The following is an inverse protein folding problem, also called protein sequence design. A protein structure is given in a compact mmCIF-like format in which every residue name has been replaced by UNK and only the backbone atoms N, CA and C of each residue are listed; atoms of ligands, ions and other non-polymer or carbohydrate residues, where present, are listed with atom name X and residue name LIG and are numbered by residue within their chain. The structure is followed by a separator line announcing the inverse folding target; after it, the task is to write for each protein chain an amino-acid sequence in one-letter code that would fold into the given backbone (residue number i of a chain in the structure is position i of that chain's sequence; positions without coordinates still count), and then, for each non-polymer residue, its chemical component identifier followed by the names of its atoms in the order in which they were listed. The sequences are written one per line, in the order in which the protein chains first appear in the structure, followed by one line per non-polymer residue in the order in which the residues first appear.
data_IF_627880182769
#
_entry.id   IF_627880182769
#
_cell.length_a   1.000
_cell.length_b   1.000
_cell.length_c   1.000
_cell.angle_alpha   90.00
_cell.angle_beta   90.00
_cell.angle_gamma   90.00
#
_symmetry.space_group_name_H-M   'P 1'
#
loop_
_entity.id
_entity.type
_entity.pdbx_description
1 polymer ?
#
# COMPACT_ATOMS: atom_id res chain seq x y z
N UNK A 1 -51.50 -79.66 -28.73
CA UNK A 1 -50.29 -78.65 -28.05
C UNK A 1 -49.78 -78.55 -28.43
N UNK A 2 -48.51 -79.58 -29.18
CA UNK A 2 -47.08 -79.54 -29.42
C UNK A 2 -46.55 -78.11 -30.26
N UNK A 3 -47.78 -78.39 -31.44
CA UNK A 3 -47.83 -76.49 -32.60
C UNK A 3 -47.69 -75.53 -31.94
N UNK A 4 -48.73 -74.93 -30.78
CA UNK A 4 -48.79 -73.39 -30.05
C UNK A 4 -47.60 -73.61 -29.52
N UNK A 5 -46.97 -74.40 -28.39
CA UNK A 5 -46.26 -74.59 -27.93
C UNK A 5 -44.67 -74.32 -28.63
N UNK A 6 -44.53 -74.44 -29.78
CA UNK A 6 -43.58 -74.04 -30.67
C UNK A 6 -43.70 -72.78 -31.07
N UNK A 7 -44.86 -72.32 -31.64
CA UNK A 7 -45.23 -70.96 -32.06
C UNK A 7 -44.93 -69.77 -30.81
N UNK A 8 -45.10 -70.17 -29.58
CA UNK A 8 -44.83 -69.67 -28.57
C UNK A 8 -43.45 -69.18 -28.23
N UNK A 9 -43.04 -70.40 -28.34
CA UNK A 9 -41.08 -70.90 -28.21
C UNK A 9 -40.43 -69.73 -29.34
N UNK A 10 -41.22 -69.71 -30.53
CA UNK A 10 -40.44 -69.16 -31.67
C UNK A 10 -40.97 -67.49 -31.65
N UNK A 11 -42.33 -67.17 -31.28
CA UNK A 11 -42.10 -65.41 -30.70
C UNK A 11 -41.54 -65.00 -29.82
N UNK A 12 -41.32 -66.20 -28.16
CA UNK A 12 -40.13 -65.34 -27.66
C UNK A 12 -38.62 -65.73 -27.90
N UNK A 13 -38.17 -65.91 -28.84
CA UNK A 13 -37.17 -66.03 -29.26
C UNK A 13 -37.10 -64.90 -30.55
N UNK A 14 -38.44 -64.61 -31.36
CA UNK A 14 -38.09 -63.28 -32.26
C UNK A 14 -37.83 -62.39 -30.85
N UNK A 15 -38.97 -62.44 -30.18
CA UNK A 15 -38.64 -61.06 -29.20
C UNK A 15 -37.13 -61.04 -28.52
N UNK A 16 -36.28 -61.84 -28.16
CA UNK A 16 -35.35 -61.77 -27.73
C UNK A 16 -33.93 -61.32 -28.60
N UNK A 17 -34.52 -61.34 -29.99
CA UNK A 17 -33.72 -61.42 -30.98
C UNK A 17 -33.69 -59.80 -31.54
N UNK A 18 -34.61 -59.38 -30.92
CA UNK A 18 -35.17 -57.65 -31.03
C UNK A 18 -34.64 -57.24 -30.18
N UNK A 19 -34.67 -57.57 -29.02
CA UNK A 19 -33.76 -57.16 -27.71
C UNK A 19 -32.89 -56.93 -28.10
N UNK A 20 -31.70 -57.94 -28.04
CA UNK A 20 -30.61 -57.95 -28.74
C UNK A 20 -30.01 -56.93 -29.70
N UNK A 21 -30.98 -57.08 -30.94
CA UNK A 21 -30.34 -56.08 -31.69
C UNK A 21 -30.93 -54.89 -31.44
N UNK A 22 -31.82 -54.15 -30.68
CA UNK A 22 -31.99 -52.94 -29.79
C UNK A 22 -31.26 -52.87 -28.98
N UNK A 23 -30.86 -53.90 -28.46
CA UNK A 23 -29.40 -53.48 -27.33
C UNK A 23 -28.17 -52.95 -28.13
N UNK A 24 -27.14 -53.58 -28.96
CA UNK A 24 -26.28 -53.53 -29.58
C UNK A 24 -26.59 -52.10 -30.73
N UNK A 25 -27.75 -51.90 -31.31
CA UNK A 25 -27.92 -50.59 -32.17
C UNK A 25 -27.50 -49.05 -31.09
N UNK A 26 -28.55 -49.56 -29.54
CA UNK A 26 -28.12 -48.49 -28.75
C UNK A 26 -26.53 -48.32 -28.52
N UNK A 27 -26.15 -49.82 -27.86
CA UNK A 27 -24.47 -49.70 -27.78
C UNK A 27 -23.76 -48.76 -28.77
N UNK A 28 -24.03 -49.08 -30.14
CA UNK A 28 -23.03 -48.73 -31.07
C UNK A 28 -23.24 -47.31 -31.53
N UNK A 29 -24.95 -46.65 -30.67
CA UNK A 29 -24.89 -45.68 -30.85
C UNK A 29 -24.05 -44.82 -29.74
N UNK A 30 -23.95 -45.68 -28.59
CA UNK A 30 -23.38 -44.79 -27.57
C UNK A 30 -21.66 -44.73 -27.66
N UNK A 31 -21.37 -45.60 -29.27
CA UNK A 31 -20.09 -45.72 -28.98
C UNK A 31 -19.42 -44.28 -29.78
N UNK A 32 -20.07 -43.12 -29.96
CA UNK A 32 -19.84 -41.80 -30.57
C UNK A 32 -19.61 -40.75 -29.67
N UNK A 33 -20.91 -40.86 -29.22
CA UNK A 33 -21.30 -40.20 -27.84
C UNK A 33 -21.23 -40.44 -26.47
N UNK A 34 -21.67 -40.00 -25.73
CA UNK A 34 -21.56 -40.01 -24.37
C UNK A 34 -22.75 -41.03 -23.65
N UNK A 35 -22.84 -41.76 -22.94
CA UNK A 35 -23.45 -43.11 -22.49
C UNK A 35 -24.84 -42.19 -21.95
N UNK A 36 -26.13 -43.03 -21.39
CA UNK A 36 -27.34 -42.60 -21.27
C UNK A 36 -27.02 -41.95 -19.84
N UNK A 37 -28.10 -41.11 -19.35
CA UNK A 37 -27.54 -40.46 -18.27
C UNK A 37 -26.31 -39.91 -17.32
N UNK A 38 -25.59 -39.39 -18.79
CA UNK A 38 -24.08 -38.94 -18.32
C UNK A 38 -24.22 -37.62 -18.01
N UNK A 39 -24.27 -36.99 -17.22
CA UNK A 39 -24.03 -35.56 -16.51
C UNK A 39 -22.14 -34.68 -16.62
N UNK A 40 -22.37 -33.86 -17.03
CA UNK A 40 -20.90 -33.29 -16.80
C UNK A 40 -20.85 -32.16 -16.76
N UNK A 41 -20.10 -31.27 -15.72
CA UNK A 41 -20.49 -30.03 -14.88
C UNK A 41 -21.79 -29.34 -15.09
N UNK A 42 -22.75 -30.30 -14.77
CA UNK A 42 -24.34 -29.71 -14.81
C UNK A 42 -25.10 -30.26 -16.04
N UNK A 43 -24.27 -30.32 -17.06
CA UNK A 43 -24.33 -29.87 -18.66
C UNK A 43 -25.04 -31.97 -18.83
N UNK A 44 -26.22 -32.14 -19.16
CA UNK A 44 -26.62 -33.04 -20.13
C UNK A 44 -26.45 -33.68 -21.57
N UNK A 45 -25.43 -34.83 -21.22
CA UNK A 45 -24.41 -35.32 -22.15
C UNK A 45 -24.94 -36.46 -23.25
N UNK A 46 -25.69 -37.15 -22.68
CA UNK A 46 -26.84 -38.54 -23.37
C UNK A 46 -26.71 -37.84 -25.12
N UNK A 47 -25.49 -39.22 -25.98
CA UNK A 47 -25.49 -39.02 -27.52
C UNK A 47 -25.13 -38.01 -27.62
N UNK A 48 -24.33 -36.88 -26.91
CA UNK A 48 -23.50 -35.52 -27.67
C UNK A 48 -22.59 -36.42 -27.79
N UNK A 49 -21.85 -35.66 -28.91
CA UNK A 49 -20.41 -35.72 -29.09
C UNK A 49 -19.60 -34.73 -28.28
N UNK A 50 -18.32 -35.04 -28.14
CA UNK A 50 -17.26 -34.30 -27.37
C UNK A 50 -17.08 -32.85 -28.25
N UNK A 51 -17.46 -32.56 -29.10
CA UNK A 51 -17.26 -31.31 -29.69
C UNK A 51 -18.37 -30.72 -29.09
N UNK A 52 -19.85 -30.90 -28.98
CA UNK A 52 -20.97 -30.45 -28.64
C UNK A 52 -21.02 -30.45 -26.81
N UNK A 53 -20.93 -31.12 -26.45
CA UNK A 53 -20.66 -31.11 -25.32
C UNK A 53 -19.25 -29.62 -24.89
N UNK A 54 -18.12 -30.09 -25.38
CA UNK A 54 -17.50 -28.74 -25.26
C UNK A 54 -18.18 -27.45 -25.38
N UNK A 55 -18.34 -27.19 -26.29
CA UNK A 55 -19.44 -25.87 -27.07
C UNK A 55 -20.58 -25.69 -26.09
N UNK A 56 -20.80 -26.66 -25.34
CA UNK A 56 -21.84 -26.31 -23.96
C UNK A 56 -21.68 -25.71 -23.22
N UNK A 57 -20.29 -26.36 -22.80
CA UNK A 57 -19.40 -26.08 -21.40
C UNK A 57 -19.08 -24.87 -21.25
N UNK A 58 -18.30 -24.30 -22.61
CA UNK A 58 -17.79 -23.17 -22.86
C UNK A 58 -18.63 -22.24 -23.01
N UNK A 59 -20.15 -22.15 -23.46
CA UNK A 59 -21.08 -21.24 -23.19
C UNK A 59 -21.24 -21.05 -21.37
N UNK A 60 -20.78 -21.39 -20.57
CA UNK A 60 -21.21 -21.62 -19.16
C UNK A 60 -19.71 -21.43 -17.95
N UNK A 61 -19.02 -21.29 -19.21
CA UNK A 61 -17.53 -21.16 -18.40
C UNK A 61 -17.18 -19.74 -18.56
N UNK A 62 -16.91 -18.86 -17.47
CA UNK A 62 -16.27 -17.19 -16.99
C UNK A 62 -15.39 -17.60 -16.81
N UNK A 63 -14.29 -16.78 -17.39
CA UNK A 63 -12.65 -16.44 -16.91
C UNK A 63 -13.03 -16.00 -15.35
N UNK A 64 -12.18 -17.21 -14.79
CA UNK A 64 -12.18 -16.48 -13.29
C UNK A 64 -11.26 -15.55 -12.89
N UNK A 65 -11.15 -15.05 -11.60
CA UNK A 65 -10.34 -13.88 -11.35
C UNK A 65 -9.36 -15.00 -10.12
N UNK A 66 -8.45 -14.21 -10.18
CA UNK A 66 -7.34 -14.53 -9.07
C UNK A 66 -7.14 -13.62 -8.33
N UNK A 67 -6.94 -13.98 -7.11
CA UNK A 67 -6.83 -13.33 -5.81
C UNK A 67 -5.68 -13.38 -5.42
N UNK A 68 -4.57 -12.14 -5.51
CA UNK A 68 -3.42 -12.30 -5.29
C UNK A 68 -3.13 -12.02 -3.25
N UNK A 69 -2.88 -12.72 -2.67
CA UNK A 69 -3.07 -12.38 -1.14
C UNK A 69 -1.63 -11.75 -0.69
N UNK A 70 -0.79 -10.82 -0.47
CA UNK A 70 0.27 -10.37 0.35
C UNK A 70 0.32 -10.80 1.59
N UNK A 71 1.75 -10.22 2.14
CA UNK A 71 2.42 -11.03 3.59
C UNK A 71 1.08 -10.05 4.98
N UNK A 72 0.70 -9.10 4.15
CA UNK A 72 -0.28 -8.23 5.67
C UNK A 72 -1.82 -8.72 5.39
N UNK A 73 -2.09 -9.68 4.20
CA UNK A 73 -3.48 -10.42 4.20
C UNK A 73 -4.23 -9.51 3.34
N UNK A 74 -3.75 -8.38 2.54
CA UNK A 74 -4.21 -7.90 1.61
C UNK A 74 -4.73 -8.33 0.26
N UNK A 75 -5.69 -8.22 -0.27
CA UNK A 75 -6.06 -8.80 -1.91
C UNK A 75 -6.09 -8.09 -2.44
N UNK A 76 -5.32 -8.32 -3.71
CA UNK A 76 -5.63 -8.14 -5.06
C UNK A 76 -6.08 -9.16 -5.66
N UNK A 77 -7.17 -8.34 -6.90
CA UNK A 77 -7.73 -9.45 -7.60
C UNK A 77 -7.42 -8.79 -9.21
N UNK A 78 -6.83 -10.01 -9.79
CA UNK A 78 -7.16 -9.80 -11.69
C UNK A 78 -8.04 -10.85 -11.91
N UNK A 79 -8.52 -10.38 -13.16
CA UNK A 79 -9.39 -10.85 -14.29
C UNK A 79 -8.92 -11.46 -14.92
N UNK A 80 -8.34 -12.80 -15.22
CA UNK A 80 -8.57 -13.25 -16.72
C UNK A 80 -8.88 -12.87 -17.53
N UNK A 81 -9.78 -12.82 -17.53
CA UNK A 81 -10.48 -12.22 -18.64
C UNK A 81 -10.03 -10.66 -19.46
N UNK A 82 -9.26 -9.96 -19.20
CA UNK A 82 -8.23 -9.23 -19.75
C UNK A 82 -7.03 -9.84 -20.32
N UNK A 83 -6.78 -11.08 -19.76
CA UNK A 83 -5.76 -12.10 -20.61
C UNK A 83 -5.76 -12.72 -21.50
N UNK A 84 -7.05 -12.70 -22.43
CA UNK A 84 -7.45 -13.70 -23.47
C UNK A 84 -7.60 -15.24 -23.00
N UNK A 85 -8.27 -15.34 -21.37
CA UNK A 85 -8.71 -16.52 -20.84
C UNK A 85 -9.62 -17.41 -21.97
N UNK A 86 -8.88 -18.77 -22.55
CA UNK A 86 -9.21 -19.80 -23.04
C UNK A 86 -9.29 -21.02 -22.56
N UNK A 87 -11.08 -21.56 -22.55
CA UNK A 87 -11.24 -22.78 -22.04
C UNK A 87 -11.17 -23.79 -22.75
N UNK A 88 -10.36 -24.79 -22.39
CA UNK A 88 -10.83 -26.33 -23.58
C UNK A 88 -11.31 -27.62 -22.71
N UNK A 89 -12.18 -28.30 -22.89
CA UNK A 89 -13.14 -29.11 -22.19
C UNK A 89 -12.34 -30.46 -23.00
N UNK A 90 -12.10 -30.18 -24.50
CA UNK A 90 -12.37 -31.50 -24.96
C UNK A 90 -11.16 -32.62 -25.12
N UNK A 91 -10.06 -32.59 -24.29
CA UNK A 91 -9.25 -33.86 -24.10
C UNK A 91 -9.83 -34.42 -22.69
N UNK A 92 -9.98 -33.82 -21.64
CA UNK A 92 -10.89 -34.69 -20.69
C UNK A 92 -11.91 -35.14 -20.94
N UNK A 93 -12.84 -34.45 -21.84
CA UNK A 93 -13.89 -35.17 -22.05
C UNK A 93 -13.61 -36.02 -23.13
N UNK A 94 -12.46 -36.56 -24.03
CA UNK A 94 -12.17 -37.30 -24.90
C UNK A 94 -11.92 -38.50 -24.03
N UNK A 95 -10.70 -38.33 -23.00
CA UNK A 95 -10.56 -39.20 -22.47
C UNK A 95 -11.66 -39.99 -21.29
N UNK A 96 -12.57 -39.23 -21.07
CA UNK A 96 -13.70 -39.37 -20.14
C UNK A 96 -14.68 -40.52 -20.99
N UNK A 97 -14.67 -39.70 -22.02
CA UNK A 97 -15.57 -40.56 -23.54
C UNK A 97 -14.64 -42.28 -23.33
N UNK A 98 -13.85 -42.56 -23.39
CA UNK A 98 -13.04 -43.14 -24.01
C UNK A 98 -12.68 -44.15 -23.08
N UNK A 99 -13.21 -44.20 -21.21
CA UNK A 99 -13.12 -45.04 -20.20
C UNK A 99 -14.57 -45.53 -19.88
N UNK A 100 -15.88 -45.28 -21.01
CA UNK A 100 -17.14 -45.19 -20.85
C UNK A 100 -17.02 -46.91 -21.69
N UNK A 101 -17.60 -47.45 -21.18
CA UNK A 101 -18.04 -48.97 -21.79
C UNK A 101 -18.91 -49.00 -22.47
N UNK A 102 -19.85 -48.49 -23.98
CA UNK A 102 -20.81 -48.33 -24.44
C UNK A 102 -22.00 -49.77 -24.58
N UNK A 103 -21.33 -50.84 -24.10
CA UNK A 103 -22.37 -51.93 -23.69
C UNK A 103 -22.66 -52.14 -22.23
N UNK A 104 -22.18 -51.13 -21.49
CA UNK A 104 -22.67 -50.97 -19.99
C UNK A 104 -23.69 -49.68 -20.54
N UNK A 105 -24.29 -49.28 -21.27
CA UNK A 105 -25.44 -48.34 -20.73
C UNK A 105 -26.11 -48.64 -19.97
N UNK A 106 -26.81 -49.90 -19.91
CA UNK A 106 -27.94 -50.14 -19.04
C UNK A 106 -27.93 -49.89 -17.83
N UNK A 107 -26.98 -50.25 -17.64
CA UNK A 107 -26.28 -50.13 -15.85
C UNK A 107 -26.46 -48.26 -15.78
N UNK A 108 -25.76 -47.24 -16.75
CA UNK A 108 -26.53 -46.03 -16.61
C UNK A 108 -28.14 -45.55 -16.75
N UNK A 109 -28.97 -46.47 -17.24
CA UNK A 109 -30.20 -45.86 -17.21
C UNK A 109 -30.51 -45.79 -15.62
N UNK A 110 -29.80 -46.70 -15.00
CA UNK A 110 -30.34 -47.09 -13.50
C UNK A 110 -29.69 -45.74 -12.78
N UNK A 111 -28.30 -46.07 -12.95
CA UNK A 111 -27.33 -45.16 -12.30
C UNK A 111 -26.92 -43.99 -13.20
N UNK A 112 -27.22 -42.74 -12.84
CA UNK A 112 -27.36 -41.35 -12.95
C UNK A 112 -25.11 -41.36 -13.15
N UNK A 113 -24.63 -41.06 -13.75
CA UNK A 113 -23.14 -40.40 -14.24
C UNK A 113 -23.41 -39.19 -13.68
N UNK A 114 -22.58 -38.45 -13.04
CA UNK A 114 -22.17 -37.30 -13.03
C UNK A 114 -20.81 -36.98 -12.28
N UNK A 115 -20.50 -36.64 -13.44
CA UNK A 115 -18.71 -35.84 -12.86
C UNK A 115 -18.44 -34.49 -12.86
N UNK A 116 -17.56 -33.69 -11.87
CA UNK A 116 -16.82 -32.56 -12.59
C UNK A 116 -15.35 -32.73 -13.04
N UNK A 117 -15.35 -31.92 -14.74
CA UNK A 117 -14.47 -31.75 -14.92
C UNK A 117 -13.64 -30.70 -15.11
N UNK A 118 -12.76 -30.65 -14.66
CA UNK A 118 -11.52 -28.88 -14.89
C UNK A 118 -10.83 -29.24 -16.47
N UNK A 119 -10.90 -28.10 -17.01
CA UNK A 119 -10.84 -27.50 -18.61
C UNK A 119 -9.36 -27.41 -18.55
N UNK A 120 -8.37 -27.61 -19.68
CA UNK A 120 -7.22 -27.00 -20.09
C UNK A 120 -7.20 -25.75 -20.27
N UNK A 121 -6.89 -25.01 -19.82
CA UNK A 121 -6.92 -23.51 -19.68
C UNK A 121 -5.28 -22.95 -20.39
N UNK A 122 -5.55 -21.95 -21.66
CA UNK A 122 -4.61 -20.99 -21.73
C UNK A 122 -4.70 -19.61 -21.72
N UNK A 123 -3.58 -18.75 -21.47
CA UNK A 123 -3.94 -17.33 -21.46
C UNK A 123 -3.04 -16.78 -22.48
N UNK A 124 -3.24 -15.77 -23.11
CA UNK A 124 -2.07 -14.52 -22.92
C UNK A 124 -1.07 -14.47 -22.22
N UNK A 125 0.65 -14.67 -22.30
CA UNK A 125 1.17 -14.29 -21.00
C UNK A 125 1.42 -13.11 -21.38
N UNK A 126 1.40 -12.43 -22.36
CA UNK A 126 1.44 -11.03 -22.23
C UNK A 126 0.32 -10.06 -22.10
N UNK A 127 -1.21 -10.60 -22.35
CA UNK A 127 -2.19 -10.01 -21.82
C UNK A 127 -2.22 -10.49 -20.49
N UNK A 128 -1.75 -11.48 -19.22
CA UNK A 128 -1.75 -11.90 -17.91
C UNK A 128 -0.50 -10.87 -17.62
N UNK A 129 0.26 -10.18 -18.53
CA UNK A 129 1.80 -9.50 -17.47
C UNK A 129 1.04 -8.02 -17.80
N UNK A 130 0.10 -7.54 -18.77
CA UNK A 130 -0.33 -6.33 -18.57
C UNK A 130 -1.25 -6.15 -17.37
N UNK A 131 -2.19 -7.03 -17.15
CA UNK A 131 -3.22 -7.16 -16.03
C UNK A 131 -2.14 -7.15 -14.87
N UNK A 132 -1.33 -7.37 -14.70
CA UNK A 132 -0.35 -7.74 -13.28
C UNK A 132 0.28 -6.56 -13.53
N UNK A 133 0.96 -5.81 -13.96
CA UNK A 133 1.64 -4.61 -13.75
C UNK A 133 0.66 -3.34 -13.66
N UNK A 134 -0.54 -3.58 -14.10
CA UNK A 134 -1.59 -2.49 -13.62
C UNK A 134 -2.12 -2.56 -12.22
N UNK A 135 -1.40 -3.57 -11.30
CA UNK A 135 -1.95 -3.77 -9.84
C UNK A 135 -1.24 -2.88 -9.28
N UNK A 136 -2.14 -1.92 -8.60
CA UNK A 136 -1.27 -1.16 -7.12
C UNK A 136 0.03 -1.14 -7.17
N UNK A 137 -0.41 -2.72 -6.06
CA UNK A 137 1.06 -2.97 -5.32
C UNK A 137 2.12 -3.24 -6.12
N UNK A 138 1.83 -3.77 -7.67
CA UNK A 138 3.09 -3.70 -8.33
C UNK A 138 3.81 -2.45 -8.94
N UNK A 139 2.56 -1.30 -9.24
CA UNK A 139 3.17 -0.03 -9.48
C UNK A 139 3.75 0.37 -8.15
N UNK A 140 3.74 1.03 -7.01
CA UNK A 140 3.96 0.75 -5.80
C UNK A 140 5.30 0.16 -5.43
N UNK A 141 5.58 -1.08 -5.50
CA UNK A 141 6.86 -1.38 -6.04
C UNK A 141 7.84 -1.34 -6.62
N UNK A 142 7.02 -1.12 -7.88
CA UNK A 142 8.29 -0.72 -9.19
C UNK A 142 8.95 0.57 -8.99
N UNK A 143 8.40 1.54 -8.05
CA UNK A 143 8.70 3.10 -7.70
C UNK A 143 9.64 3.21 -6.31
N UNK A 144 9.38 2.19 -5.59
CA UNK A 144 10.27 1.97 -4.49
C UNK A 144 11.85 2.15 -4.84
N UNK A 145 12.67 3.25 -4.04
CA UNK A 145 14.24 2.40 -3.98
C UNK A 145 14.49 1.14 -3.85
N UNK A 146 15.57 1.10 -4.46
CA UNK A 146 16.34 -0.49 -4.73
C UNK A 146 17.58 -0.60 -4.30
N UNK A 147 18.07 0.62 -3.57
CA UNK A 147 18.94 0.78 -2.95
C UNK A 147 19.06 0.39 -1.57
N UNK A 148 20.56 0.15 -0.81
CA UNK A 148 20.59 -0.45 0.73
C UNK A 148 21.09 1.60 1.09
N UNK A 149 20.40 2.29 1.75
CA UNK A 149 20.66 3.57 1.64
C UNK A 149 20.86 4.27 2.81
N UNK A 150 21.42 5.23 3.33
CA UNK A 150 21.19 6.18 4.46
C UNK A 150 21.21 7.72 4.03
N UNK A 151 21.05 8.29 3.86
CA UNK A 151 21.14 9.81 3.02
C UNK A 151 20.28 10.65 3.19
N UNK A 152 20.07 12.26 3.13
CA UNK A 152 19.08 13.09 3.59
C UNK A 152 18.42 13.47 2.40
N UNK A 153 17.19 13.71 2.14
CA UNK A 153 16.36 13.94 0.93
C UNK A 153 16.34 15.65 0.77
N UNK A 154 15.50 15.43 -0.17
CA UNK A 154 15.11 16.85 -0.49
C UNK A 154 14.56 17.86 0.53
N UNK A 155 13.90 17.10 1.35
CA UNK A 155 13.75 18.28 2.56
C UNK A 155 14.76 18.43 3.69
N UNK A 156 15.81 17.97 3.65
CA UNK A 156 16.80 17.60 4.38
C UNK A 156 16.89 16.56 5.60
N UNK A 157 16.01 15.96 5.30
CA UNK A 157 15.23 14.73 6.33
C UNK A 157 16.07 13.78 6.20
N UNK A 158 17.08 12.82 7.54
CA UNK A 158 17.75 11.37 7.01
C UNK A 158 16.64 10.57 6.65
N UNK A 159 16.75 9.59 5.34
CA UNK A 159 15.89 8.97 5.42
C UNK A 159 16.28 7.55 4.55
N UNK A 160 16.03 6.44 5.38
CA UNK A 160 16.74 4.79 5.23
C UNK A 160 16.38 4.37 4.35
N UNK A 161 16.61 3.62 3.61
CA UNK A 161 15.95 2.66 2.49
C UNK A 161 16.81 1.23 2.34
N UNK A 162 15.52 0.58 2.51
CA UNK A 162 16.27 -1.12 2.92
C UNK A 162 16.75 -1.58 1.97
N UNK A 163 16.68 -1.30 1.50
CA UNK A 163 16.98 -2.05 -0.10
C UNK A 163 15.75 -2.59 -0.73
N UNK A 164 16.21 -4.23 -1.24
CA UNK A 164 15.22 -5.42 -1.18
C UNK A 164 15.03 -6.07 -0.18
N UNK A 165 15.58 -6.26 0.48
CA UNK A 165 15.23 -6.95 1.56
C UNK A 165 13.81 -7.29 2.23
N UNK A 166 13.03 -7.99 2.07
CA UNK A 166 11.69 -8.09 2.68
C UNK A 166 10.80 -7.53 1.52
N UNK A 167 11.06 -7.33 0.44
CA UNK A 167 10.50 -6.99 -0.48
C UNK A 167 9.86 -7.98 -1.31
N UNK A 168 8.42 -7.44 -2.03
CA UNK A 168 8.19 -8.59 -3.23
C UNK A 168 9.11 -8.18 -4.62
N UNK A 169 9.70 -9.73 -4.75
CA UNK A 169 10.35 -9.99 -6.31
C UNK A 169 9.49 -10.10 -7.02
N UNK A 170 8.80 -8.70 -8.16
CA UNK A 170 7.82 -8.95 -9.11
C UNK A 170 8.24 -9.54 -9.92
N UNK A 171 9.08 -10.16 -10.21
CA UNK A 171 9.30 -11.08 -11.28
C UNK A 171 8.63 -12.49 -10.92
N UNK A 172 9.60 -13.06 -9.70
CA UNK A 172 8.92 -14.63 -8.73
C UNK A 172 7.43 -14.38 -8.84
N UNK A 173 6.90 -13.49 -8.48
CA UNK A 173 5.75 -12.91 -8.04
C UNK A 173 4.90 -13.38 -9.78
N UNK A 174 5.30 -12.95 -10.88
CA UNK A 174 4.57 -13.13 -11.87
C UNK A 174 4.51 -14.53 -12.42
N UNK A 175 6.06 -14.92 -12.01
CA UNK A 175 5.79 -16.70 -12.26
C UNK A 175 4.98 -17.44 -11.39
N UNK A 176 4.82 -16.67 -10.04
CA UNK A 176 4.00 -17.46 -9.47
C UNK A 176 2.53 -17.73 -10.07
N UNK A 177 1.96 -16.24 -10.10
CA UNK A 177 0.75 -15.87 -10.98
C UNK A 177 1.09 -17.20 -12.04
N UNK A 178 2.14 -17.13 -13.16
CA UNK A 178 1.17 -18.10 -14.57
C UNK A 178 1.29 -19.56 -14.02
N UNK A 179 2.00 -20.04 -12.70
CA UNK A 179 1.93 -21.40 -12.19
C UNK A 179 0.66 -21.41 -11.81
N UNK A 180 -0.26 -20.43 -11.01
CA UNK A 180 -1.46 -20.93 -9.96
C UNK A 180 -2.65 -20.87 -11.12
N UNK A 181 -1.93 -19.86 -12.53
CA UNK A 181 -3.22 -20.05 -13.54
C UNK A 181 -3.05 -21.57 -14.42
N UNK A 182 -1.85 -21.71 -14.64
CA UNK A 182 -1.69 -23.59 -15.73
C UNK A 182 -2.48 -24.25 -14.56
N UNK A 183 -2.04 -23.67 -12.92
CA UNK A 183 -2.80 -25.17 -12.13
C UNK A 183 -4.36 -24.75 -12.21
N UNK A 184 -4.55 -24.02 -12.75
CA UNK A 184 -6.30 -23.71 -12.42
C UNK A 184 -6.93 -23.33 -10.83
N UNK A 185 -5.50 -22.64 -9.97
CA UNK A 185 -5.94 -22.11 -8.84
C UNK A 185 -6.40 -20.98 -9.01
N UNK A 186 -7.14 -20.61 -7.72
CA UNK A 186 -7.68 -19.54 -8.04
C UNK A 186 -6.84 -17.84 -6.77
N UNK A 187 -6.25 -18.38 -6.13
CA UNK A 187 -5.67 -17.83 -4.96
C UNK A 187 -3.97 -17.71 -5.38
N UNK A 188 -3.48 -16.84 -5.45
CA UNK A 188 -2.05 -16.65 -4.50
C UNK A 188 -1.27 -16.23 -3.64
N UNK A 189 -1.27 -16.80 -3.04
CA UNK A 189 -0.63 -16.53 -1.39
C UNK A 189 1.16 -16.54 -1.96
N UNK A 190 1.54 -14.88 -1.62
CA UNK A 190 2.94 -14.56 -2.17
C UNK A 190 3.94 -14.92 -0.94
N UNK A 191 3.61 -14.76 0.09
CA UNK A 191 4.70 -15.65 1.06
C UNK A 191 4.98 -17.00 1.06
N UNK A 192 3.88 -17.95 0.77
CA UNK A 192 3.92 -19.46 0.45
C UNK A 192 4.88 -19.92 -0.61
N UNK A 193 4.37 -19.28 -1.82
CA UNK A 193 5.33 -19.23 -3.27
C UNK A 193 6.63 -18.38 -2.98
N UNK A 194 6.74 -17.66 -1.66
CA UNK A 194 8.12 -17.26 -1.92
C UNK A 194 8.58 -16.18 -2.69
N UNK A 195 7.52 -15.31 -2.83
CA UNK A 195 7.41 -14.19 -3.63
C UNK A 195 8.60 -12.63 -3.49
N UNK A 196 9.12 -13.08 -1.80
CA UNK A 196 9.72 -12.13 -1.37
C UNK A 196 10.93 -12.12 -1.31
N UNK A 197 11.92 -11.05 -1.29
CA UNK A 197 13.72 -11.05 -1.30
C UNK A 197 13.74 -11.41 -0.27
N UNK A 198 14.57 -12.91 0.14
CA UNK A 198 15.02 -13.12 1.55
C UNK A 198 16.90 -12.84 1.11
N UNK A 199 17.08 -11.22 1.43
CA UNK A 199 18.05 -10.67 1.84
C UNK A 199 18.76 -10.89 3.35
N UNK A 200 19.53 -11.48 3.51
CA UNK A 200 20.11 -11.24 5.10
C UNK A 200 21.10 -10.12 4.59
N UNK A 201 21.08 -9.01 5.40
CA UNK A 201 21.65 -7.64 5.71
C UNK A 201 23.46 -8.11 6.19
N UNK A 202 24.28 -7.99 5.07
CA UNK A 202 25.39 -7.88 5.58
C UNK A 202 26.19 -6.79 6.83
N UNK A 203 27.51 -6.90 7.51
CA UNK A 203 27.68 -6.02 8.37
C UNK A 203 27.53 -4.73 8.71
N UNK A 204 27.86 -4.31 7.31
CA UNK A 204 27.78 -2.72 7.10
C UNK A 204 26.36 -2.35 6.91
N UNK A 205 25.64 -3.28 6.63
CA UNK A 205 23.96 -2.95 6.32
C UNK A 205 23.17 -3.00 8.00
N UNK A 206 23.71 -3.99 8.39
CA UNK A 206 23.43 -3.61 10.06
C UNK A 206 23.69 -2.77 10.48
N UNK A 207 25.08 -2.28 10.73
CA UNK A 207 25.81 -1.08 11.16
C UNK A 207 24.80 0.31 10.64
N UNK A 208 24.58 0.19 9.51
CA UNK A 208 23.93 1.54 8.71
C UNK A 208 21.96 1.88 9.08
N UNK A 209 21.47 0.40 9.10
CA UNK A 209 19.94 0.06 9.94
C UNK A 209 20.32 0.54 11.47
N UNK A 210 21.16 0.02 12.02
CA UNK A 210 21.37 0.80 13.68
C UNK A 210 21.72 1.89 14.02
N UNK A 211 22.11 3.05 13.07
CA UNK A 211 22.98 4.01 12.91
C UNK A 211 21.36 4.62 12.37
N UNK A 212 20.66 4.38 11.22
CA UNK A 212 19.29 4.94 10.94
C UNK A 212 18.14 4.74 12.80
N UNK A 213 17.87 3.75 13.51
CA UNK A 213 17.15 3.98 14.51
C UNK A 213 17.54 4.80 15.56
N UNK A 214 19.21 5.60 15.34
CA UNK A 214 19.27 6.50 16.49
C UNK A 214 19.03 7.88 16.08
N UNK A 215 18.99 8.03 13.76
CA UNK A 215 18.59 9.26 13.89
C UNK A 215 17.46 9.51 13.70
N UNK A 216 16.60 8.30 13.16
CA UNK A 216 14.93 8.23 13.53
C UNK A 216 14.37 8.94 15.10
N UNK A 217 14.87 8.21 15.84
CA UNK A 217 14.79 8.64 17.54
C UNK A 217 14.83 10.04 17.53
N UNK A 218 16.37 10.51 16.87
CA UNK A 218 16.57 12.03 17.53
C UNK A 218 15.96 12.74 16.41
N UNK A 219 15.62 13.00 15.17
CA UNK A 219 15.07 13.41 14.37
C UNK A 219 13.21 13.61 14.72
N UNK A 220 12.67 12.45 15.86
CA UNK A 220 11.63 12.76 16.23
C UNK A 220 11.83 13.66 17.51
N UNK A 221 11.84 15.04 17.41
CA UNK A 221 12.76 15.90 18.69
C UNK A 221 11.04 16.78 18.60
N UNK A 222 10.58 16.71 19.99
CA UNK A 222 9.15 16.95 19.97
C UNK A 222 9.55 18.85 20.64
N UNK A 223 10.32 19.61 21.29
CA UNK A 223 10.72 20.58 21.27
C UNK A 223 9.89 22.10 20.48
N UNK A 224 8.90 22.68 21.21
CA UNK A 224 8.28 23.13 20.93
C UNK A 224 8.15 24.48 21.21
N UNK A 225 9.07 25.42 19.96
CA UNK A 225 8.98 27.38 20.98
C UNK A 225 7.72 27.99 20.64
N UNK A 226 7.43 28.95 22.21
CA UNK A 226 6.43 29.69 22.19
C UNK A 226 6.94 30.76 21.80
N UNK A 227 6.41 31.70 20.87
CA UNK A 227 6.73 33.19 20.48
C UNK A 227 5.16 33.92 21.14
N UNK A 228 4.43 34.01 22.68
CA UNK A 228 3.34 33.91 22.45
C UNK A 228 2.47 33.38 22.28
N UNK A 229 1.38 34.00 21.50
CA UNK A 229 0.28 32.36 20.71
C UNK A 229 0.92 31.88 19.52
N UNK A 230 2.34 32.50 19.14
CA UNK A 230 2.50 31.58 17.90
C UNK A 230 3.43 30.23 18.48
N UNK A 231 3.66 29.35 17.64
CA UNK A 231 4.49 28.22 17.94
C UNK A 231 4.94 27.52 16.70
N UNK A 232 6.53 27.18 17.21
CA UNK A 232 7.46 27.14 16.27
C UNK A 232 8.32 25.56 16.53
N UNK A 233 7.59 24.51 15.88
CA UNK A 233 8.40 23.23 16.07
C UNK A 233 9.46 23.16 15.52
N UNK A 234 10.93 22.44 16.25
CA UNK A 234 12.11 21.77 15.59
C UNK A 234 11.37 20.92 14.80
N UNK A 235 11.99 20.91 13.64
CA UNK A 235 11.75 19.78 12.37
C UNK A 235 12.46 18.44 12.47
N UNK A 236 12.09 17.40 11.90
CA UNK A 236 13.28 16.98 11.71
C UNK A 236 14.42 17.10 10.60
N UNK A 237 14.11 18.03 9.81
CA UNK A 237 15.27 18.55 9.02
C UNK A 237 15.96 19.66 9.94
N UNK A 238 15.57 20.19 10.47
CA UNK A 238 16.34 21.18 11.74
C UNK A 238 16.72 20.55 12.30
N UNK A 239 16.49 19.22 12.75
CA UNK A 239 17.63 18.19 13.48
C UNK A 239 18.63 17.53 12.78
N UNK A 240 18.58 17.27 11.76
CA UNK A 240 19.48 16.63 10.50
C UNK A 240 20.33 17.70 10.58
N UNK A 241 19.66 19.03 10.41
CA UNK A 241 20.55 20.12 9.91
C UNK A 241 22.22 20.34 10.87
N UNK A 242 21.40 20.23 12.30
CA UNK A 242 22.25 19.99 13.58
C UNK A 242 23.40 19.30 13.73
N UNK A 243 23.86 17.79 12.81
CA UNK A 243 24.31 17.24 13.00
C UNK A 243 25.88 17.08 12.11
N UNK A 244 27.01 17.13 12.86
CA UNK A 244 28.23 16.91 12.37
C UNK A 244 28.27 16.04 11.52
N UNK A 245 28.58 16.14 10.23
CA UNK A 245 28.72 14.70 9.09
C UNK A 245 29.90 14.79 8.29
N UNK A 246 30.51 13.53 8.29
CA UNK A 246 31.66 12.67 7.55
C UNK A 246 30.71 11.72 6.38
N UNK A 247 31.02 12.22 5.35
CA UNK A 247 31.04 11.27 4.02
C UNK A 247 28.96 10.99 3.96
N UNK A 248 28.66 12.51 4.58
CA UNK A 248 27.09 12.13 4.47
C UNK A 248 26.79 12.16 5.86
N UNK A 249 27.13 10.90 6.40
CA UNK A 249 26.27 10.26 7.80
C UNK A 249 26.91 10.76 8.56
N UNK A 250 26.02 11.20 9.95
CA UNK A 250 26.28 11.77 11.43
C UNK A 250 27.15 10.99 12.16
N UNK A 251 28.39 11.67 12.50
CA UNK A 251 29.48 12.01 13.16
C UNK A 251 28.90 11.45 15.21
N UNK A 252 29.34 10.09 15.45
CA UNK A 252 29.15 10.06 16.96
C UNK A 252 30.59 10.50 17.70
N UNK A 253 30.74 10.64 19.27
CA UNK A 253 31.36 10.80 19.72
C UNK A 253 32.12 9.84 20.55
N UNK A 254 32.82 10.10 21.13
CA UNK A 254 33.23 8.04 22.23
C UNK A 254 32.76 7.57 22.94
N UNK A 255 31.35 8.43 23.42
CA UNK A 255 30.39 7.41 24.27
C UNK A 255 29.21 6.96 23.35
N UNK A 256 28.98 7.44 21.86
CA UNK A 256 28.24 7.17 21.30
C UNK A 256 27.15 7.92 20.87
N UNK A 257 26.88 9.20 21.24
CA UNK A 257 26.12 10.31 21.10
C UNK A 257 26.50 11.26 19.79
N UNK A 258 25.79 11.48 19.15
CA UNK A 258 25.74 12.85 17.50
C UNK A 258 26.89 13.62 18.62
N UNK A 259 27.17 14.31 17.39
CA UNK A 259 28.13 15.27 17.44
C UNK A 259 27.32 16.37 17.37
N UNK A 260 26.91 17.76 17.75
CA UNK A 260 26.27 18.74 17.61
C UNK A 260 27.37 19.64 16.39
N UNK A 261 26.47 20.61 16.00
CA UNK A 261 27.35 21.66 15.53
C UNK A 261 26.78 22.63 15.50
N UNK A 262 27.63 23.37 16.62
CA UNK A 262 27.24 25.01 16.94
C UNK A 262 27.02 25.85 16.17
N UNK A 263 27.38 25.76 15.18
CA UNK A 263 27.68 27.21 14.23
C UNK A 263 26.08 26.93 13.46
N UNK A 264 25.47 26.14 13.15
CA UNK A 264 24.21 25.40 12.65
C UNK A 264 23.12 25.50 13.57
N UNK A 265 23.42 25.19 14.67
CA UNK A 265 22.43 25.51 15.79
C UNK A 265 22.26 27.10 15.97
N UNK A 266 23.81 27.75 16.02
CA UNK A 266 23.09 29.60 16.46
C UNK A 266 22.61 29.45 14.53
N UNK A 267 22.92 29.71 13.80
CA UNK A 267 22.12 30.15 12.59
C UNK A 267 20.80 29.97 12.63
N UNK A 268 20.37 28.80 13.33
CA UNK A 268 18.54 28.51 13.04
C UNK A 268 18.00 29.71 14.98
N UNK A 269 19.16 29.57 15.52
CA UNK A 269 18.28 30.32 16.65
C UNK A 269 18.20 32.19 16.25
N UNK A 270 19.19 32.46 15.38
CA UNK A 270 19.39 33.32 14.39
C UNK A 270 18.18 33.79 13.37
N UNK A 271 17.76 32.79 12.57
CA UNK A 271 16.50 32.65 12.29
C UNK A 271 15.63 33.18 12.71
N UNK A 272 15.39 32.00 14.19
CA UNK A 272 14.13 32.41 14.85
C UNK A 272 14.24 34.14 15.58
N UNK A 273 15.61 34.46 15.54
CA UNK A 273 15.66 35.87 16.39
C UNK A 273 15.06 36.49 15.44
N UNK A 274 15.43 36.79 13.86
CA UNK A 274 15.07 37.51 12.60
C UNK A 274 13.75 36.95 12.35
N UNK A 275 12.96 36.40 12.41
CA UNK A 275 11.64 35.64 12.12
C UNK A 275 10.52 36.43 13.12
N UNK A 276 10.88 36.37 14.69
CA UNK A 276 10.27 36.47 15.87
C UNK A 276 10.71 37.72 16.75
N UNK A 277 12.14 38.81 16.41
CA UNK A 277 12.10 39.52 17.61
C UNK A 277 10.90 40.76 16.93
N UNK A 278 10.71 41.32 17.70
CA UNK A 278 9.51 42.50 17.79
C UNK A 278 10.81 44.16 17.93
N UNK A 279 11.59 43.66 18.19
CA UNK A 279 12.84 44.82 18.90
C UNK A 279 13.16 45.57 17.12
N UNK A 280 12.65 46.81 17.32
CA UNK A 280 13.47 47.82 16.48
C UNK A 280 12.59 47.71 14.92
N UNK A 281 11.52 46.96 14.98
CA UNK A 281 10.60 46.36 13.64
C UNK A 281 10.04 47.36 13.47
N UNK A 282 9.59 47.51 11.57
CA UNK A 282 8.77 48.18 10.90
C UNK A 282 7.27 47.64 11.66
N UNK A 283 6.22 48.13 11.68
CA UNK A 283 4.78 47.76 12.24
C UNK A 283 3.86 48.21 11.11
N UNK A 284 2.65 47.64 11.03
CA UNK A 284 1.54 48.37 10.60
C UNK A 284 0.35 48.25 11.31
N UNK A 285 0.23 49.51 11.78
CA UNK A 285 -0.91 49.79 12.24
C UNK A 285 -2.31 50.23 12.01
N UNK A 286 -3.03 49.52 12.33
CA UNK A 286 -4.58 49.97 11.91
C UNK A 286 -5.12 50.85 12.65
N UNK A 287 -4.69 52.54 12.33
CA UNK A 287 -5.72 53.49 13.35
C UNK A 287 -7.15 53.42 13.71
N UNK A 288 -7.75 54.09 14.61
CA UNK A 288 -9.24 54.00 14.84
C UNK A 288 -9.32 54.78 14.16
N UNK A 289 -8.93 55.90 13.25
CA UNK A 289 -9.84 56.52 11.96
C UNK A 289 -9.79 55.51 10.60
N UNK A 290 -9.09 54.72 10.70
CA UNK A 290 -8.93 53.40 9.71
C UNK A 290 -8.31 53.81 8.44
N UNK A 291 -6.98 54.47 8.93
CA UNK A 291 -5.88 54.42 8.17
C UNK A 291 -4.81 53.76 8.29
N UNK A 292 -3.66 53.05 7.89
CA UNK A 292 -2.76 52.09 8.04
C UNK A 292 -1.59 52.92 8.18
N UNK A 293 -0.77 53.13 9.48
CA UNK A 293 0.07 53.55 9.52
C UNK A 293 1.11 53.17 9.78
N UNK A 294 2.30 53.11 9.28
CA UNK A 294 3.78 52.44 9.45
C UNK A 294 4.51 53.03 10.66
N UNK A 295 4.70 52.28 11.59
CA UNK A 295 5.32 52.33 12.55
C UNK A 295 6.98 52.12 12.20
N UNK A 296 7.96 52.81 12.53
CA UNK A 296 9.44 52.83 12.31
C UNK A 296 10.30 53.04 13.10
N UNK A 297 10.78 51.47 13.32
CA UNK A 297 11.91 52.16 14.56
C UNK A 297 11.58 51.86 16.21
N UNK A 298 11.98 52.05 16.65
CA UNK A 298 11.40 52.73 18.14
C UNK A 298 12.59 51.59 19.06
N UNK A 299 12.27 51.57 20.47
CA UNK A 299 12.52 50.79 21.22
C UNK A 299 11.97 49.77 22.03
N UNK A 300 10.74 49.34 21.55
CA UNK A 300 9.31 48.65 21.85
C UNK A 300 9.67 47.03 21.01
N UNK A 301 9.25 45.64 21.93
CA UNK A 301 9.44 44.55 21.09
C UNK A 301 10.63 43.80 22.05
N UNK A 302 10.15 43.00 21.87
CA UNK A 302 11.15 41.39 22.56
C UNK A 302 12.25 41.31 21.41
N UNK A 303 13.71 41.14 22.17
CA UNK A 303 15.08 40.40 21.65
C UNK A 303 15.12 39.11 22.28
N UNK A 304 15.46 38.37 21.45
CA UNK A 304 16.09 37.22 21.73
C UNK A 304 16.92 36.87 22.44
N UNK A 305 17.19 36.02 23.55
CA UNK A 305 18.75 35.30 23.96
C UNK A 305 19.47 34.41 22.94
N UNK A 306 19.56 34.81 21.82
CA UNK A 306 20.76 33.97 21.19
C UNK A 306 21.37 33.06 21.93
N UNK A 307 22.37 33.43 22.75
CA UNK A 307 22.99 33.08 23.35
C UNK A 307 22.61 32.03 24.29
N UNK A 308 21.64 32.38 24.79
CA UNK A 308 21.01 31.18 25.91
C UNK A 308 20.22 30.24 25.26
N UNK A 309 19.56 30.75 24.61
CA UNK A 309 18.88 29.73 22.99
C UNK A 309 19.72 28.58 22.30
N UNK A 310 20.86 29.05 21.75
CA UNK A 310 22.07 28.28 21.40
C UNK A 310 22.63 27.21 22.16
N UNK A 311 22.75 28.00 23.79
CA UNK A 311 22.85 26.63 24.61
C UNK A 311 21.64 25.55 25.24
N UNK A 312 20.59 25.99 25.40
CA UNK A 312 19.50 25.49 25.21
C UNK A 312 19.46 24.27 24.25
N UNK A 313 19.61 25.01 22.85
CA UNK A 313 19.25 23.62 22.05
C UNK A 313 20.63 22.38 22.16
N UNK A 314 21.76 22.79 22.28
CA UNK A 314 22.98 22.25 22.91
C UNK A 314 22.60 21.18 23.64
N UNK A 315 22.25 21.64 24.88
CA UNK A 315 22.34 20.90 25.70
C UNK A 315 21.18 20.16 25.66
N UNK A 316 20.32 20.38 25.10
CA UNK A 316 18.64 19.34 24.92
C UNK A 316 18.31 18.52 24.08
N UNK A 317 19.12 18.84 22.57
CA UNK A 317 18.95 18.05 21.39
C UNK A 317 19.08 16.94 22.13
N UNK A 318 20.49 16.77 22.30
CA UNK A 318 20.30 14.99 22.65
C UNK A 318 19.78 14.03 24.20
N UNK A 319 19.12 15.16 24.55
CA UNK A 319 18.18 14.71 25.78
C UNK A 319 17.31 13.64 25.62
N UNK A 320 17.52 11.94 26.18
CA UNK A 320 16.33 11.38 25.61
C UNK A 320 14.37 11.66 25.75
N UNK A 321 14.67 12.67 26.93
CA UNK A 321 13.40 13.05 27.31
C UNK A 321 12.56 14.36 26.01
N UNK A 322 13.42 14.68 25.21
CA UNK A 322 12.88 15.74 23.89
C UNK A 322 12.62 14.81 22.84
N UNK A 323 12.66 13.57 22.96
CA UNK A 323 11.89 12.73 21.84
C UNK A 323 11.27 11.47 22.51
N UNK A 324 10.16 11.86 23.06
CA UNK A 324 9.54 10.85 23.52
C UNK A 324 8.06 10.58 23.00
N UNK A 325 7.54 11.90 21.57
CA UNK A 325 6.55 11.49 21.09
C UNK A 325 5.59 12.75 21.66
N UNK A 326 5.85 13.14 23.11
CA UNK A 326 5.38 14.13 23.72
C UNK A 326 5.67 15.78 22.98
N UNK A 327 4.82 16.65 22.67
CA UNK A 327 5.13 17.88 22.88
C UNK A 327 5.59 18.77 23.84
N UNK A 328 7.24 19.21 24.06
CA UNK A 328 7.51 19.99 24.88
C UNK A 328 7.81 21.69 24.37
N UNK A 329 6.81 22.34 24.96
CA UNK A 329 6.67 23.51 25.15
C UNK A 329 7.65 24.36 25.63
N UNK A 330 8.34 24.94 24.90
CA UNK A 330 9.86 25.97 25.26
C UNK A 330 9.46 27.40 25.09
N UNK A 331 9.30 27.94 26.16
CA UNK A 331 9.34 29.71 26.45
C UNK A 331 10.85 30.30 26.02
N UNK A 332 10.93 30.56 25.11
CA UNK A 332 12.54 31.36 24.79
C UNK A 332 12.81 31.98 25.79
N UNK A 333 14.10 32.04 26.18
CA UNK A 333 14.68 33.59 26.80
C UNK A 333 14.92 34.39 26.12
N UNK A 334 14.43 36.17 26.34
CA UNK A 334 15.14 37.28 25.83
C UNK A 334 15.91 38.42 26.63
N UNK A 335 16.88 38.83 25.97
CA UNK A 335 17.95 39.78 26.31
C UNK A 335 17.02 41.34 26.56
N UNK A 336 15.83 41.34 25.75
CA UNK A 336 14.73 41.88 26.13
C UNK A 336 13.53 41.63 26.18
N UNK A 337 12.34 41.77 27.33
CA UNK A 337 11.02 41.44 27.21
C UNK A 337 10.19 42.24 26.62
N UNK A 338 9.01 42.01 26.03
CA UNK A 338 8.48 42.92 25.43
C UNK A 338 6.76 42.28 26.20
N UNK A 339 5.69 43.23 26.41
CA UNK A 339 4.40 43.10 26.76
C UNK A 339 3.68 42.30 25.96
N UNK A 340 3.78 42.08 24.51
CA UNK A 340 3.17 41.36 23.47
C UNK A 340 4.71 40.35 23.06
N UNK A 341 4.72 39.32 22.62
CA UNK A 341 5.74 38.35 21.98
C UNK A 341 5.01 37.75 20.55
N UNK A 342 6.06 37.62 19.66
CA UNK A 342 5.24 37.43 18.03
C UNK A 342 5.86 38.02 17.71
N UNK A 343 5.17 37.88 16.03
CA UNK A 343 5.10 39.21 14.96
C UNK A 343 3.95 40.35 14.92
N UNK A 344 2.86 39.85 15.79
CA UNK A 344 1.85 40.71 16.43
C UNK A 344 2.32 41.49 17.78
N UNK A 345 3.12 41.81 17.79
CA UNK A 345 3.23 42.41 19.36
C UNK A 345 3.16 43.50 19.71
N UNK A 346 2.26 44.47 18.94
CA UNK A 346 1.35 45.64 19.56
C UNK A 346 -0.06 45.10 20.38
N UNK A 347 -0.70 43.66 20.27
CA UNK A 347 -1.73 43.00 21.45
C UNK A 347 -2.90 44.38 20.40
N UNK A 348 -3.66 43.65 21.59
CA UNK A 348 -4.90 43.96 21.95
C UNK A 348 -5.76 45.10 22.34
N UNK A 349 -4.62 45.42 23.43
CA UNK A 349 -4.14 46.11 24.31
C UNK A 349 -3.51 47.29 24.27
N UNK A 350 -3.90 48.57 24.30
CA UNK A 350 -3.14 50.16 23.58
C UNK A 350 -3.41 50.94 23.86
N UNK A 351 -2.63 52.06 23.81
CA UNK A 351 -3.20 53.77 23.51
C UNK A 351 -2.83 54.26 22.29
N UNK A 352 -3.96 54.24 21.69
CA UNK A 352 -3.57 55.39 20.65
C UNK A 352 -3.58 56.89 20.68
N UNK A 353 -2.91 57.54 20.35
CA UNK A 353 -2.85 59.06 20.62
C UNK A 353 -2.61 59.71 19.10
N UNK A 354 -4.16 60.48 18.98
CA UNK A 354 -4.07 61.28 17.31
C UNK A 354 -3.98 62.23 17.54
N UNK A 355 -2.72 62.88 17.23
CA UNK A 355 -1.95 64.29 17.52
C UNK A 355 -2.54 65.30 16.39
N UNK A 356 -3.38 64.61 15.66
CA UNK A 356 -4.17 65.25 14.58
C UNK A 356 -5.43 65.32 14.72
N UNK A 357 -6.15 65.33 15.51
CA UNK A 357 -6.93 65.34 16.27
C UNK A 357 -7.45 65.65 17.70
N UNK A 358 -6.61 65.69 17.85
CA UNK A 358 -6.24 65.47 19.61
C UNK A 358 -6.61 64.90 20.68
N UNK A 359 -6.92 63.32 20.09
CA UNK A 359 -7.66 62.76 20.91
C UNK A 359 -6.93 61.28 21.73
N UNK A 360 -7.36 61.39 22.53
CA UNK A 360 -6.52 59.67 23.47
C UNK A 360 -7.79 58.30 22.73
N UNK A 361 -7.38 57.35 22.65
CA UNK A 361 -8.12 56.24 22.54
C UNK A 361 -7.23 54.78 23.38
N UNK A 362 -8.08 54.36 24.06
CA UNK A 362 -7.54 52.94 25.09
C UNK A 362 -8.22 52.12 24.53
N UNK A 363 -7.85 51.22 24.23
CA UNK A 363 -8.23 49.65 24.04
C UNK A 363 -7.86 48.68 25.43
N UNK A 364 -8.37 47.61 25.40
CA UNK A 364 -8.40 46.86 26.54
C UNK A 364 -9.05 45.33 25.60
N UNK A 365 -8.36 44.60 25.69
CA UNK A 365 -8.26 43.46 25.06
C UNK A 365 -9.60 43.57 23.27
N UNK A 366 -9.13 44.30 23.03
CA UNK A 366 -9.10 44.82 21.52
C UNK A 366 -10.84 45.29 21.53
N UNK A 367 -11.47 45.99 22.95
CA UNK A 367 -12.40 46.77 23.12
C UNK A 367 -12.30 48.11 23.29
N UNK A 368 -12.57 49.64 22.86
CA UNK A 368 -12.67 50.78 23.04
C UNK A 368 -13.04 51.07 24.25
N UNK A 369 -12.15 51.33 25.36
CA UNK A 369 -12.82 51.69 26.51
C UNK A 369 -12.63 53.42 26.85
N UNK A 370 -12.13 53.60 26.10
CA UNK A 370 -12.00 55.70 25.72
C UNK A 370 -11.31 55.95 24.45
#
# INVERSE_FOLDING_TARGET
MKKTTKRLVLAVLLFLLLLLTGYFILAFYYREGFSVNTWINGVYCTGKTVEEVNSELLLRTEAPNIVIVDREGTEYTISLAEADYQADYSNVLEHYRQEQNPFLWVDNVLFHSRRELSPTVTVDVDGLRRAYDSLEFVRAEQQKNKDYSLARDTSGEYVFTDGLAGRIDLEKAFLALENTVENGQETLNLSDSGCYYDITPNENQKTLRNLWKEIERYQSCDIVYCFGQERHPVTAADCASFLVTENGLPVTDQTGNFVLDEEAVTAYVEQLAEKYDGYGRTRQFHSTRGDVITIEGGTYGSKLDQKKETAYLMEHLLDAGVHTGTQQSHVPTYEREAFCYGRDDIGDTYIEVDMTQQKMYYYEKGELRL
#
